data_IF_788962827983
#
_entry.id   IF_788962827983
#
_cell.length_a   1.000
_cell.length_b   1.000
_cell.length_c   1.000
_cell.angle_alpha   90.00
_cell.angle_beta   90.00
_cell.angle_gamma   90.00
#
_symmetry.space_group_name_H-M   'P 1'
#
loop_
_entity.id
_entity.type
_entity.pdbx_description
1 polymer ?
#
# COMPACT_ATOMS: atom_id res chain seq x y z
N UNK A 1 8.12 17.69 5.55
CA UNK A 1 8.62 16.84 5.26
C UNK A 1 9.57 15.81 4.16
N UNK A 2 10.20 15.00 4.67
CA UNK A 2 10.91 14.13 3.85
C UNK A 2 9.78 13.33 2.85
N UNK A 3 10.49 13.29 1.51
CA UNK A 3 9.65 12.86 0.25
C UNK A 3 9.35 11.26 0.66
N UNK A 4 10.48 10.37 1.28
CA UNK A 4 10.33 8.95 1.50
C UNK A 4 9.49 9.06 2.69
N UNK A 5 9.49 10.16 4.01
CA UNK A 5 8.58 9.85 5.10
C UNK A 5 6.68 9.66 4.57
N UNK A 6 6.78 10.85 3.64
CA UNK A 6 5.60 10.94 2.99
C UNK A 6 5.05 9.61 1.79
N UNK A 7 6.22 9.20 1.09
CA UNK A 7 5.94 7.79 0.85
C UNK A 7 5.39 6.31 1.76
N UNK A 8 6.05 6.81 2.92
CA UNK A 8 5.78 5.67 3.76
C UNK A 8 4.16 5.37 4.78
N UNK A 9 4.42 6.81 4.69
CA UNK A 9 2.70 7.21 5.15
C UNK A 9 1.58 6.77 4.69
N UNK A 10 1.66 7.17 3.12
CA UNK A 10 0.48 6.79 1.56
C UNK A 10 0.80 5.16 1.98
N UNK A 11 2.07 4.49 2.04
CA UNK A 11 1.88 3.25 1.76
C UNK A 11 1.38 2.14 2.61
N UNK A 12 0.93 3.10 4.43
CA UNK A 12 0.47 3.01 5.15
C UNK A 12 -1.17 2.94 4.92
N UNK A 13 -1.28 4.12 5.06
CA UNK A 13 -2.54 4.35 4.28
C UNK A 13 -3.14 3.96 2.89
N UNK A 14 -2.98 3.42 2.33
CA UNK A 14 -3.16 2.80 1.15
C UNK A 14 -3.60 1.20 1.28
N UNK A 15 -2.80 0.95 2.29
CA UNK A 15 -3.10 -1.13 3.03
C UNK A 15 -4.09 -0.80 3.62
N UNK A 16 -4.41 0.00 4.64
CA UNK A 16 -5.75 0.54 5.76
C UNK A 16 -6.69 0.58 4.75
N UNK A 17 -6.64 1.52 3.99
CA UNK A 17 -7.98 1.97 3.17
C UNK A 17 -8.48 0.39 2.55
N UNK A 18 -7.62 -0.05 1.89
CA UNK A 18 -7.44 -1.45 0.85
C UNK A 18 -8.72 -2.73 2.10
N UNK A 19 -7.86 -2.20 3.47
CA UNK A 19 -8.73 -3.55 4.21
C UNK A 19 -9.86 -3.47 4.45
N UNK A 20 -10.23 -1.89 5.24
CA UNK A 20 -11.20 -1.28 5.53
C UNK A 20 -12.65 -1.75 4.52
N UNK A 21 -12.27 -1.45 3.39
CA UNK A 21 -12.73 -1.84 2.33
C UNK A 21 -13.12 -3.46 1.92
N UNK A 22 -11.97 -4.31 2.58
CA UNK A 22 -12.27 -5.22 1.87
C UNK A 22 -13.12 -6.62 2.74
N UNK A 23 -14.04 -7.08 1.81
CA UNK A 23 -15.04 -8.05 2.85
C UNK A 23 -14.55 -9.03 3.61
N UNK A 24 -13.14 -9.81 2.84
CA UNK A 24 -12.62 -10.96 3.06
C UNK A 24 -10.81 -10.72 3.67
N UNK A 25 -10.31 -11.20 4.68
CA UNK A 25 -8.72 -11.37 5.05
C UNK A 25 -7.90 -11.44 3.83
N UNK A 26 -8.44 -12.73 3.23
CA UNK A 26 -7.94 -13.80 2.18
C UNK A 26 -7.66 -12.60 0.70
N UNK A 27 -8.68 -12.36 0.56
CA UNK A 27 -8.82 -11.49 -0.87
C UNK A 27 -8.07 -10.25 -1.06
N UNK A 28 -8.00 -9.67 0.63
CA UNK A 28 -7.31 -8.45 0.63
C UNK A 28 -5.64 -8.60 0.99
N UNK A 29 -5.44 -10.01 0.98
CA UNK A 29 -3.57 -10.51 1.05
C UNK A 29 -3.34 -10.42 -0.60
N UNK A 30 -3.96 -10.42 -1.33
CA UNK A 30 -3.66 -10.61 -2.88
C UNK A 30 -3.60 -9.03 -3.34
N UNK A 31 -4.26 -8.06 -2.73
CA UNK A 31 -4.31 -6.42 -2.75
C UNK A 31 -3.34 -6.03 -2.25
N UNK A 32 -2.73 -6.46 -1.33
CA UNK A 32 -1.43 -5.84 -0.59
C UNK A 32 -0.03 -6.07 -1.14
N UNK A 33 -0.67 -7.30 -1.73
CA UNK A 33 1.00 -7.58 -2.97
C UNK A 33 0.72 -6.73 -3.72
N UNK A 34 -0.18 -6.61 -4.42
CA UNK A 34 -0.63 -5.83 -5.55
C UNK A 34 0.12 -4.38 -5.73
N UNK A 35 -0.40 -3.71 -4.01
CA UNK A 35 -0.26 -2.54 -4.03
C UNK A 35 1.44 -2.04 -3.77
N UNK A 36 2.14 -3.44 -2.76
CA UNK A 36 3.29 -3.53 -2.54
C UNK A 36 3.81 -3.09 -3.76
N UNK A 37 3.46 -4.23 -4.86
CA UNK A 37 4.48 -4.21 -6.12
C UNK A 37 4.27 -2.44 -6.54
N UNK A 38 3.20 -1.32 -6.83
CA UNK A 38 3.37 -0.87 -7.20
C UNK A 38 4.04 0.47 -6.79
N UNK A 39 4.21 0.21 -5.34
CA UNK A 39 5.51 0.92 -4.24
C UNK A 39 6.73 0.51 -4.96
N UNK A 40 6.84 -0.79 -4.81
CA UNK A 40 8.48 -0.89 -5.60
C UNK A 40 8.74 -0.91 -6.93
N UNK A 41 7.91 -1.19 -7.64
CA UNK A 41 8.16 0.03 -9.14
C UNK A 41 8.46 1.36 -9.63
N UNK A 42 8.08 2.10 -8.18
CA UNK A 42 7.82 3.44 -8.17
C UNK A 42 9.53 3.68 -7.23
N UNK A 43 9.52 2.70 -6.70
CA UNK A 43 11.31 3.38 -5.52
C UNK A 43 12.24 4.17 -6.30
N UNK A 44 12.22 4.30 -7.10
CA UNK A 44 13.81 4.69 -7.84
C UNK A 44 13.42 6.12 -8.58
N UNK A 45 11.97 6.56 -8.54
CA UNK A 45 11.70 7.94 -8.60
C UNK A 45 11.63 9.01 -7.62
#
# INVERSE_FOLDING_TARGET
MSTRQAALSLYRRSLKLSLDWAVHRHLWRGQALYIRSLFEANRKV
#
